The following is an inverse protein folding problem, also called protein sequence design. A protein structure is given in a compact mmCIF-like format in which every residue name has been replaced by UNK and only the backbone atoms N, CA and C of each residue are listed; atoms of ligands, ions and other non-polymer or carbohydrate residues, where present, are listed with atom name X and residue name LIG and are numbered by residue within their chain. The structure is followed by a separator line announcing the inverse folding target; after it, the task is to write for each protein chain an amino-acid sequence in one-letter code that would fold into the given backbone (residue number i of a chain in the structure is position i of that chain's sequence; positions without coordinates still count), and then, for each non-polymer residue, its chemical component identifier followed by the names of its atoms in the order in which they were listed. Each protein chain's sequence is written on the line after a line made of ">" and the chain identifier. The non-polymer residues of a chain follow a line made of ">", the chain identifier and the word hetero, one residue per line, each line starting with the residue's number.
data_IF_963375617939
#
_entry.id   IF_963375617939
#
_cell.length_a   1.000
_cell.length_b   1.000
_cell.length_c   1.000
_cell.angle_alpha   90.00
_cell.angle_beta   90.00
_cell.angle_gamma   90.00
#
_symmetry.space_group_name_H-M   'P 1'
#
loop_
_entity.id
_entity.type
_entity.pdbx_description
1 polymer ?
#
# COMPACT_ATOMS: atom_id res chain seq x y z
N UNK A 1 -6.57 -4.24 -2.08
CA UNK A 1 -5.68 -3.36 -2.69
C UNK A 1 -4.64 -3.03 -1.67
N UNK A 2 -4.80 -2.79 -0.16
CA UNK A 2 -3.93 -2.00 0.80
C UNK A 2 -3.27 -3.67 1.23
N UNK A 3 -1.39 -2.81 1.95
CA UNK A 3 -1.09 -4.30 2.64
C UNK A 3 0.06 -5.20 1.94
N UNK A 4 0.26 -5.12 0.81
CA UNK A 4 1.38 -5.53 0.04
C UNK A 4 2.60 -5.24 0.44
N UNK A 5 3.15 -3.76 0.40
CA UNK A 5 4.70 -3.71 0.62
C UNK A 5 4.85 -3.85 1.69
N UNK A 6 5.61 -4.97 2.50
CA UNK A 6 5.82 -5.74 3.72
C UNK A 6 7.55 -5.71 3.49
N UNK A 7 8.39 -5.99 5.03
CA UNK A 7 9.48 -6.41 5.08
C UNK A 7 9.53 -8.12 5.10
N UNK A 8 10.51 -8.43 4.28
CA UNK A 8 11.11 -9.90 4.54
C UNK A 8 12.01 -10.02 5.90
N UNK A 9 11.69 -10.34 7.43
CA UNK A 9 11.79 -10.31 8.85
C UNK A 9 13.04 -11.33 8.60
N UNK A 10 12.98 -12.45 7.93
CA UNK A 10 14.35 -13.30 8.02
C UNK A 10 15.76 -12.71 7.19
N UNK A 11 15.16 -11.66 6.24
CA UNK A 11 16.66 -10.51 5.92
C UNK A 11 16.94 -9.73 6.12
N UNK A 12 16.03 -8.97 7.43
CA UNK A 12 16.42 -7.79 8.41
C UNK A 12 17.22 -8.40 9.00
N UNK A 13 18.44 -6.97 9.36
CA UNK A 13 19.02 -6.94 10.85
C UNK A 13 18.26 -6.99 12.18
N UNK A 14 18.13 -7.17 12.97
CA UNK A 14 17.41 -7.02 14.31
C UNK A 14 17.46 -5.48 14.76
N UNK A 15 18.43 -4.98 14.45
CA UNK A 15 18.43 -3.37 14.70
C UNK A 15 17.79 -2.80 13.84
N UNK A 16 17.34 -3.34 12.64
CA UNK A 16 16.29 -2.54 11.48
C UNK A 16 15.00 -2.59 11.49
N UNK A 17 14.81 -3.98 11.82
CA UNK A 17 13.63 -4.60 12.37
C UNK A 17 12.76 -3.97 13.49
N UNK A 18 13.82 -3.44 15.32
CA UNK A 18 13.24 -3.04 15.74
C UNK A 18 13.06 -1.06 15.20
N UNK A 19 13.48 -1.13 14.46
CA UNK A 19 13.38 0.60 13.52
C UNK A 19 12.06 0.48 13.09
N UNK A 20 11.76 -0.23 12.20
CA UNK A 20 10.57 -0.26 11.30
C UNK A 20 9.22 -0.79 12.27
N UNK A 21 9.16 -1.20 13.20
CA UNK A 21 8.69 -1.90 14.06
C UNK A 21 7.99 -0.66 15.28
N UNK A 22 9.15 0.31 15.11
CA UNK A 22 9.26 1.78 16.23
C UNK A 22 8.45 2.87 14.73
N UNK A 23 8.36 2.89 14.03
CA UNK A 23 7.74 3.76 13.15
C UNK A 23 6.04 3.12 12.55
N UNK A 24 5.83 1.71 12.61
CA UNK A 24 4.85 1.13 12.99
C UNK A 24 4.02 1.62 13.96
N UNK A 25 4.31 1.30 15.12
CA UNK A 25 3.95 1.56 16.36
C UNK A 25 3.77 3.08 16.00
N UNK A 26 4.45 4.35 16.24
CA UNK A 26 4.37 5.87 15.29
C UNK A 26 3.59 6.17 14.91
N UNK A 27 3.19 5.51 13.67
CA UNK A 27 2.01 5.97 12.46
C UNK A 27 0.36 5.05 13.24
N UNK A 28 0.72 4.02 13.98
CA UNK A 28 -0.51 3.95 15.00
C UNK A 28 -0.41 4.71 15.64
N UNK A 29 0.21 5.34 16.49
CA UNK A 29 -0.14 6.04 17.87
C UNK A 29 -0.66 7.61 16.67
N UNK A 30 -0.01 8.07 15.87
CA UNK A 30 -0.78 9.39 15.71
C UNK A 30 -2.18 9.16 14.71
N UNK A 31 -2.10 7.77 14.04
CA UNK A 31 -3.61 7.47 13.84
C UNK A 31 -4.81 7.86 14.56
N UNK A 32 -4.36 7.23 15.70
CA UNK A 32 -5.12 7.20 17.22
C UNK A 32 -5.28 8.97 17.60
N UNK A 33 -4.15 9.78 17.91
CA UNK A 33 -4.61 10.99 18.33
C UNK A 33 -5.03 11.70 17.63
N UNK A 34 -4.80 11.53 16.26
CA UNK A 34 -5.47 12.84 15.25
C UNK A 34 -6.71 11.88 15.21
N UNK A 35 -7.30 10.71 14.62
CA UNK A 35 -8.40 10.17 14.58
C UNK A 35 -9.11 9.34 15.12
N UNK A 36 -8.83 8.94 16.24
CA UNK A 36 -9.12 8.30 17.54
C UNK A 36 -9.15 6.47 16.95
N UNK A 37 -9.70 5.48 17.67
CA UNK A 37 -9.66 4.47 17.42
C UNK A 37 -9.79 4.06 15.92
N UNK A 38 -11.30 4.42 15.10
CA UNK A 38 -11.60 4.54 14.17
C UNK A 38 -10.05 4.58 13.32
N UNK A 39 -9.48 5.60 13.42
CA UNK A 39 -8.28 5.80 13.06
C UNK A 39 -6.91 4.70 12.78
N UNK A 40 -6.91 4.84 13.84
CA UNK A 40 -6.17 3.52 14.36
C UNK A 40 -6.03 1.95 14.12
N UNK A 41 -7.58 1.71 13.81
CA UNK A 41 -7.45 0.34 13.01
C UNK A 41 -7.14 0.36 11.38
N UNK A 42 -7.12 1.54 10.73
CA UNK A 42 -6.64 1.72 9.26
C UNK A 42 -5.25 1.43 8.71
N UNK A 43 -4.80 1.28 10.07
CA UNK A 43 -3.16 1.59 9.95
C UNK A 43 -2.70 0.24 8.89
N UNK A 44 -1.98 0.75 8.27
CA UNK A 44 -1.52 -0.18 6.60
C UNK A 44 -0.10 -0.22 6.60
N UNK A 45 0.71 -1.36 6.12
CA UNK A 45 2.03 -1.21 5.57
C UNK A 45 2.65 -0.46 4.62
N UNK A 46 1.94 -0.46 3.83
CA UNK A 46 2.15 0.66 2.56
C UNK A 46 2.67 2.15 2.91
N UNK A 47 1.49 2.86 4.59
CA UNK A 47 1.51 3.81 4.41
C UNK A 47 2.50 3.78 5.57
N UNK A 48 3.75 2.68 6.40
CA UNK A 48 4.51 2.73 7.35
C UNK A 48 6.14 2.79 5.99
N UNK A 49 6.13 2.17 5.11
CA UNK A 49 6.85 2.22 3.88
C UNK A 49 6.94 4.08 3.44
N UNK A 50 5.80 4.29 3.34
CA UNK A 50 5.88 5.95 2.72
C UNK A 50 6.32 6.54 3.78
N UNK A 51 6.08 6.54 5.37
CA UNK A 51 6.87 7.38 6.46
C UNK A 51 8.69 7.13 6.30
N UNK A 52 9.16 5.67 6.31
CA UNK A 52 10.49 5.43 6.08
C UNK A 52 11.02 6.24 5.13
N UNK A 53 10.47 6.03 3.75
CA UNK A 53 11.49 6.29 2.56
C UNK A 53 10.96 8.10 3.00
N UNK A 54 10.31 9.17 2.96
CA UNK A 54 10.15 10.29 3.20
C UNK A 54 10.87 10.80 4.18
N UNK A 55 10.92 10.30 5.38
CA UNK A 55 12.10 10.16 6.83
C UNK A 55 13.20 10.41 6.16
N UNK A 56 13.96 9.41 5.39
CA UNK A 56 15.10 8.63 4.54
C UNK A 56 15.18 10.01 3.60
N UNK A 57 14.32 10.14 3.34
CA UNK A 57 15.14 10.72 2.06
C UNK A 57 14.65 12.43 2.53
N UNK A 58 14.02 13.18 3.45
CA UNK A 58 13.61 14.42 3.66
C UNK A 58 14.48 14.72 5.21
N UNK A 59 15.56 13.59 5.21
CA UNK A 59 15.99 13.59 6.90
C UNK A 59 15.28 14.13 7.72
N UNK A 60 14.28 14.00 8.21
CA UNK A 60 12.91 14.26 9.24
C UNK A 60 13.17 13.13 9.82
N UNK A 61 13.77 14.05 11.82
CA UNK A 61 14.65 13.96 12.69
C UNK A 61 12.53 13.50 13.32
N UNK A 62 12.96 11.80 13.87
CA UNK A 62 11.89 11.47 14.68
C UNK A 62 11.78 11.72 16.16
N UNK A 63 11.08 12.41 16.48
CA UNK A 63 10.27 11.93 18.12
C UNK A 63 10.50 10.25 18.54
N UNK A 64 11.06 10.86 19.61
CA UNK A 64 11.06 9.19 20.38
C UNK A 64 10.43 8.78 21.32
N UNK A 65 9.63 8.01 21.66
CA UNK A 65 8.45 7.62 22.82
C UNK A 65 8.30 6.36 23.07
N UNK A 66 8.12 5.72 24.10
CA UNK A 66 8.08 4.81 24.54
C UNK A 66 6.87 4.26 25.50
N UNK A 67 5.42 3.83 24.50
CA UNK A 67 4.28 3.39 25.30
C UNK A 67 3.74 2.18 25.16
N UNK A 68 2.85 1.43 25.86
CA UNK A 68 2.51 0.33 25.82
C UNK A 68 1.13 0.15 24.36
N UNK A 69 0.85 -0.27 24.06
CA UNK A 69 -0.05 -0.39 23.19
C UNK A 69 -1.46 -1.52 23.90
N UNK A 70 -2.47 -1.35 23.62
CA UNK A 70 -3.59 -2.68 23.76
C UNK A 70 -3.48 -3.74 22.88
N UNK A 71 -2.62 -3.65 21.66
CA UNK A 71 -2.61 -5.89 21.62
C UNK A 71 -1.30 -5.96 22.22
N UNK A 72 -0.37 -4.85 22.63
CA UNK A 72 0.80 -5.58 23.74
C UNK A 72 0.65 -4.68 24.42
N UNK A 73 -0.19 -4.95 25.79
CA UNK A 73 -0.09 -4.59 26.97
C UNK A 73 1.26 -4.62 28.01
N UNK A 74 1.59 -6.08 27.91
CA UNK A 74 2.77 -6.33 28.64
C UNK A 74 3.90 -5.73 28.78
N UNK A 75 4.17 -5.01 27.55
CA UNK A 75 5.46 -4.68 27.03
C UNK A 75 5.61 -3.13 26.42
N UNK A 76 6.20 -2.16 27.10
CA UNK A 76 6.56 -0.82 26.46
C UNK A 76 7.44 -0.81 25.05
N UNK A 77 6.84 -0.57 23.85
CA UNK A 77 7.24 -0.47 22.60
C UNK A 77 8.14 1.03 21.75
N UNK A 78 8.75 1.00 21.51
CA UNK A 78 9.33 2.41 20.84
C UNK A 78 8.56 2.74 20.11
N UNK A 79 8.35 4.20 19.67
CA UNK A 79 7.26 5.06 18.40
C UNK A 79 8.36 6.12 17.96
N UNK A 80 8.59 5.93 16.79
CA UNK A 80 9.34 6.72 16.15
C UNK A 80 8.02 7.39 15.49
N UNK A 81 7.85 8.99 15.17
CA UNK A 81 6.81 9.68 14.42
C UNK A 81 7.60 10.77 14.44
N UNK A 82 7.28 11.84 13.39
CA UNK A 82 7.39 12.93 12.79
C UNK A 82 6.08 13.46 12.05
N UNK A 83 6.67 14.60 11.17
CA UNK A 83 5.37 15.55 10.46
C UNK A 83 5.11 14.45 8.95
N UNK A 84 6.07 13.33 9.07
CA UNK A 84 5.81 12.57 7.71
C UNK A 84 4.98 11.70 8.27
N UNK A 85 4.85 11.10 9.57
CA UNK A 85 4.02 10.18 9.72
C UNK A 85 2.44 11.40 10.02
N UNK A 86 2.52 12.34 10.13
CA UNK A 86 0.92 13.09 10.34
C UNK A 86 0.85 12.83 8.97
N UNK A 87 1.49 13.79 7.92
CA UNK A 87 1.03 13.28 6.66
C UNK A 87 0.56 12.02 6.14
N UNK A 88 1.22 10.98 6.83
CA UNK A 88 0.77 9.71 6.11
C UNK A 88 -0.57 9.26 6.41
N UNK A 89 -0.50 10.18 8.46
CA UNK A 89 -2.02 9.77 9.00
C UNK A 89 -3.16 10.06 7.82
N UNK A 90 -3.03 11.41 7.68
CA UNK A 90 -3.44 12.18 6.56
C UNK A 90 -3.80 11.28 5.50
N UNK A 91 -3.13 10.86 4.70
CA UNK A 91 -3.44 9.95 3.56
C UNK A 91 -4.00 8.87 3.87
N UNK A 92 -3.36 8.00 4.52
CA UNK A 92 -4.54 6.94 4.94
C UNK A 92 -5.67 6.70 5.29
N UNK A 93 -5.98 7.83 5.66
CA UNK A 93 -7.87 7.88 6.12
C UNK A 93 -8.30 8.75 4.96
N UNK A 94 -7.93 9.51 3.78
CA UNK A 94 -8.21 9.78 2.92
C UNK A 94 -8.25 8.21 1.66
N UNK A 95 -7.45 6.97 2.00
CA UNK A 95 -7.58 5.68 1.30
C UNK A 95 -8.51 5.37 1.73
N UNK A 96 -8.89 5.18 3.27
CA UNK A 96 -10.00 4.24 3.85
C UNK A 96 -11.30 5.22 3.38
N UNK A 97 -11.36 6.57 3.31
CA UNK A 97 -12.60 6.74 3.46
C UNK A 97 -13.51 6.34 1.94
N UNK A 98 -12.53 7.08 0.87
CA UNK A 98 -12.54 5.99 -0.33
C UNK A 98 -12.88 4.85 -0.74
N UNK A 99 -12.23 3.96 -0.14
CA UNK A 99 -12.15 2.31 -0.02
C UNK A 99 -13.83 1.99 0.23
N UNK A 100 -14.27 2.93 1.78
CA UNK A 100 -15.25 2.62 2.32
C UNK A 100 -16.59 3.11 1.25
N UNK A 101 -16.48 3.89 0.61
CA UNK A 101 -17.33 4.84 -0.64
C UNK A 101 -17.36 3.44 -1.46
N UNK A 102 -16.08 2.85 -2.39
CA UNK A 102 -16.46 1.73 -3.40
C UNK A 102 -17.07 0.58 -2.38
N UNK A 103 -17.01 0.40 -1.57
CA UNK A 103 -17.76 -1.23 -0.97
C UNK A 103 -19.00 -0.63 -0.70
N UNK A 104 -19.37 0.70 -0.78
CA UNK A 104 -21.00 1.13 -0.94
C UNK A 104 -21.80 1.15 -1.89
N UNK A 105 -20.85 1.36 -2.94
CA UNK A 105 -21.44 1.69 -4.79
C UNK A 105 -21.21 0.65 -5.17
N UNK A 106 -20.45 -0.27 -4.84
CA UNK A 106 -20.33 -1.67 -5.71
C UNK A 106 -21.15 -2.61 -4.87
N UNK A 107 -20.96 -2.93 -3.69
CA UNK A 107 -21.82 -3.90 -3.08
C UNK A 107 -22.99 -3.55 -2.26
N UNK A 108 -23.41 -2.39 -1.79
CA UNK A 108 -24.20 -2.03 -1.00
C UNK A 108 -23.64 -2.27 0.46
N UNK A 109 -22.56 -2.54 0.74
CA UNK A 109 -22.05 -2.90 1.99
C UNK A 109 -22.55 -1.98 2.99
N UNK A 110 -22.74 -2.89 4.32
CA UNK A 110 -23.79 -1.81 5.28
C UNK A 110 -22.47 -1.23 6.08
N UNK A 111 -21.20 -1.93 6.09
CA UNK A 111 -20.06 -1.79 6.52
C UNK A 111 -19.31 -0.29 5.70
N UNK A 112 -19.23 -0.91 4.85
CA UNK A 112 -18.81 0.64 3.51
C UNK A 112 -19.37 1.77 4.20
N UNK A 113 -20.83 1.39 4.40
CA UNK A 113 -22.18 2.78 4.81
C UNK A 113 -21.63 3.81 5.76
N UNK A 114 -21.71 2.61 6.87
CA UNK A 114 -21.07 3.12 8.37
C UNK A 114 -19.83 3.66 8.13
N UNK A 115 -19.12 2.95 7.88
CA UNK A 115 -17.28 3.89 7.40
C UNK A 115 -17.38 4.85 6.93
N UNK A 116 -17.60 5.17 6.02
CA UNK A 116 -18.16 6.61 4.63
C UNK A 116 -18.68 7.36 5.96
N UNK A 117 -19.57 6.77 6.78
CA UNK A 117 -20.49 8.19 7.09
C UNK A 117 -19.56 8.62 8.69
N UNK A 118 -18.91 7.76 9.20
CA UNK A 118 -17.42 7.66 10.32
C UNK A 118 -16.46 8.52 9.99
N UNK A 119 -16.10 8.25 8.79
CA UNK A 119 -15.33 9.55 8.27
C UNK A 119 -15.02 10.19 7.52
N UNK A 120 -16.36 10.73 7.35
CA UNK A 120 -16.97 11.78 6.58
C UNK A 120 -16.40 13.21 6.62
N UNK A 121 -16.45 13.40 8.35
CA UNK A 121 -16.34 14.73 8.80
C UNK A 121 -14.68 15.12 8.96
N UNK A 122 -13.85 13.85 9.36
CA UNK A 122 -12.59 13.46 8.84
C UNK A 122 -12.09 13.92 7.81
N UNK A 123 -12.69 13.14 6.71
CA UNK A 123 -11.97 13.17 4.97
C UNK A 123 -12.70 14.87 4.53
N UNK A 124 -13.34 15.50 5.00
CA UNK A 124 -13.78 16.70 4.69
C UNK A 124 -12.63 17.70 5.02
N UNK A 125 -12.10 17.47 6.43
CA UNK A 125 -11.06 18.55 6.82
C UNK A 125 -9.80 18.26 6.19
N UNK A 126 -9.55 17.20 6.07
CA UNK A 126 -8.01 16.50 5.75
C UNK A 126 -7.96 17.42 3.79
N UNK A 127 -9.23 16.98 3.49
CA UNK A 127 -9.78 17.59 2.25
C UNK A 127 -9.58 19.35 2.00
N UNK A 128 -9.68 19.96 2.78
CA UNK A 128 -9.57 21.45 3.16
C UNK A 128 -7.79 21.91 3.05
N UNK A 129 -7.63 20.48 4.05
CA UNK A 129 -5.75 20.71 4.06
C UNK A 129 -5.33 20.32 2.54
N UNK A 130 -5.70 19.71 2.37
CA UNK A 130 -4.78 18.78 1.07
C UNK A 130 -5.92 19.15 -0.63
N UNK A 131 -6.57 20.34 -0.83
CA UNK A 131 -7.36 19.87 -1.89
C UNK A 131 -6.97 19.36 -3.49
N UNK A 132 -6.44 19.92 -3.86
CA UNK A 132 -5.80 19.46 -5.12
C UNK A 132 -4.88 18.02 -5.05
N UNK A 133 -4.46 17.48 -3.80
CA UNK A 133 -3.90 16.52 -3.78
C UNK A 133 -5.21 15.12 -3.98
N UNK A 134 -5.96 15.17 -3.34
CA UNK A 134 -7.12 14.79 -2.61
C UNK A 134 -8.20 14.80 -4.01
N UNK A 135 -8.16 15.88 -4.43
CA UNK A 135 -8.94 15.94 -6.31
C UNK A 135 -8.46 14.87 -7.27
N UNK A 136 -7.11 14.67 -7.21
CA UNK A 136 -6.12 13.91 -7.86
C UNK A 136 -6.86 12.40 -8.06
N UNK A 137 -6.24 12.03 -6.15
CA UNK A 137 -6.57 11.19 -5.80
C UNK A 137 -8.24 10.13 -6.31
N UNK A 138 -8.82 10.95 -6.31
CA UNK A 138 -10.22 10.85 -6.40
C UNK A 138 -10.49 10.61 -8.13
N UNK A 139 -9.88 11.57 -8.47
CA UNK A 139 -9.74 11.29 -9.96
C UNK A 139 -9.45 10.35 -10.68
N UNK A 140 -8.48 9.88 -10.14
CA UNK A 140 -7.10 8.50 -10.32
C UNK A 140 -8.42 7.08 -10.02
N UNK A 141 -9.57 6.92 -8.52
CA UNK A 141 -10.43 6.52 -8.13
C UNK A 141 -11.29 5.96 -9.65
N UNK A 142 -11.79 7.29 -9.52
CA UNK A 142 -13.15 7.39 -10.94
C UNK A 142 -12.92 6.98 -12.33
N UNK A 143 -11.26 6.89 -12.75
CA UNK A 143 -10.78 6.34 -13.97
C UNK A 143 -10.51 4.84 -13.73
N UNK A 144 -10.45 4.67 -12.15
CA UNK A 144 -10.19 3.07 -12.21
C UNK A 144 -11.25 2.21 -11.95
N UNK A 145 -12.55 2.55 -11.61
CA UNK A 145 -13.49 2.21 -11.56
C UNK A 145 -14.07 1.90 -12.57
N UNK A 146 -14.24 3.27 -13.47
CA UNK A 146 -14.83 3.12 -15.02
C UNK A 146 -13.95 2.19 -15.68
N UNK A 147 -13.05 1.94 -15.66
CA UNK A 147 -12.37 1.11 -16.19
C UNK A 147 -12.71 -0.65 -15.80
N UNK A 148 -12.62 -0.66 -14.79
CA UNK A 148 -13.20 -1.81 -14.17
C UNK A 148 -14.78 -2.21 -14.68
N UNK A 149 -15.36 -1.31 -14.41
CA UNK A 149 -17.30 -1.34 -14.87
C UNK A 149 -16.85 -1.75 -16.30
N UNK A 150 -16.26 -1.31 -17.11
CA UNK A 150 -15.79 -1.39 -18.74
C UNK A 150 -15.06 -2.92 -19.18
N UNK A 151 -14.76 -3.47 -17.76
CA UNK A 151 -13.96 -4.50 -17.88
C UNK A 151 -12.99 -4.80 -19.02
N UNK A 152 -12.23 -3.69 -18.54
CA UNK A 152 -11.33 -3.36 -19.08
C UNK A 152 -10.05 -4.18 -19.05
N UNK A 153 -9.42 -5.52 -19.99
CA UNK A 153 -8.59 -6.61 -20.27
C UNK A 153 -7.11 -5.60 -19.94
N UNK A 154 -6.61 -4.75 -20.31
CA UNK A 154 -5.57 -4.22 -20.87
C UNK A 154 -5.05 -3.85 -18.99
N UNK A 155 -4.52 -5.25 -18.35
CA UNK A 155 -4.05 -4.55 -17.02
C UNK A 155 -2.97 -3.29 -16.56
N UNK A 156 -2.32 -3.21 -17.72
CA UNK A 156 -1.37 -1.85 -17.95
C UNK A 156 -2.01 -0.81 -17.87
N UNK A 157 -3.21 -0.58 -17.83
CA UNK A 157 -3.98 0.79 -17.96
C UNK A 157 -4.71 0.54 -16.76
N UNK A 158 -5.74 -0.51 -16.66
CA UNK A 158 -6.10 -0.05 -15.01
C UNK A 158 -5.35 0.03 -13.82
N UNK A 159 -4.06 -1.21 -13.69
CA UNK A 159 -3.09 -0.67 -12.86
C UNK A 159 -2.17 0.53 -13.09
N UNK A 160 -2.36 1.25 -14.17
CA UNK A 160 -1.41 2.41 -14.27
C UNK A 160 -2.60 3.76 -13.75
N UNK A 161 -3.65 4.03 -13.34
CA UNK A 161 -4.70 4.65 -12.59
C UNK A 161 -4.51 4.64 -10.89
N UNK A 162 -4.20 2.85 -10.66
CA UNK A 162 -3.70 2.84 -9.11
C UNK A 162 -2.48 3.76 -9.33
N UNK A 163 -1.44 3.42 -10.17
CA UNK A 163 -0.04 4.16 -9.99
C UNK A 163 -0.07 5.57 -9.79
N UNK A 164 -0.91 6.63 -10.93
CA UNK A 164 -0.98 7.35 -10.73
C UNK A 164 -1.37 7.93 -9.60
N UNK A 165 -2.31 7.51 -8.39
CA UNK A 165 -2.74 7.78 -7.43
C UNK A 165 -1.37 7.76 -6.49
N UNK A 166 -1.12 6.12 -6.25
CA UNK A 166 -0.34 6.24 -5.68
C UNK A 166 0.88 7.00 -5.71
N UNK A 167 1.65 7.38 -7.08
CA UNK A 167 2.71 8.79 -7.10
C UNK A 167 2.37 10.11 -7.12
N UNK A 168 1.06 10.65 -6.77
CA UNK A 168 0.40 11.20 -6.04
C UNK A 168 0.82 10.78 -4.13
N UNK A 169 0.14 9.95 -3.98
CA UNK A 169 0.42 9.87 -2.17
C UNK A 169 1.53 9.86 -1.79
N UNK A 170 3.05 9.70 -2.68
CA UNK A 170 4.16 10.12 -2.04
C UNK A 170 4.97 10.68 -2.50
N UNK A 171 3.93 11.95 -3.57
CA UNK A 171 4.42 13.49 -3.51
C UNK A 171 4.59 14.39 -2.33
N UNK A 172 4.92 14.15 -1.41
CA UNK A 172 4.58 14.84 0.22
C UNK A 172 5.31 16.87 -0.41
N UNK A 173 6.03 16.65 -0.88
CA UNK A 173 6.75 18.15 -1.17
C UNK A 173 6.99 18.44 -2.88
N UNK A 174 6.21 19.53 -3.13
CA UNK A 174 6.45 19.75 -4.34
C UNK A 174 8.05 20.75 -4.70
N UNK A 175 9.17 19.21 -5.06
CA UNK A 175 10.41 19.95 -5.39
C UNK A 175 10.82 19.26 -5.89
N UNK A 176 12.44 19.33 -6.24
CA UNK A 176 13.38 18.75 -6.86
C UNK A 176 13.10 16.77 -7.02
N UNK A 177 12.79 16.34 -6.30
CA UNK A 177 12.04 15.07 -5.93
C UNK A 177 11.14 14.30 -6.47
N UNK A 178 10.18 15.52 -6.86
CA UNK A 178 8.94 15.39 -7.69
C UNK A 178 8.77 14.06 -8.60
N UNK A 179 9.75 14.20 -9.20
CA UNK A 179 9.42 13.53 -10.91
C UNK A 179 9.80 12.37 -10.27
N UNK A 180 11.12 11.77 -9.18
CA UNK A 180 11.51 10.42 -8.97
C UNK A 180 10.32 9.57 -8.29
N UNK A 181 9.92 10.73 -7.26
CA UNK A 181 8.61 10.24 -6.16
C UNK A 181 7.42 9.81 -6.91
N UNK A 182 6.87 10.48 -7.73
CA UNK A 182 6.05 10.17 -8.50
C UNK A 182 6.41 8.63 -9.32
N UNK A 183 7.80 8.74 -9.99
CA UNK A 183 7.91 7.39 -11.05
C UNK A 183 7.89 6.59 -10.10
N UNK A 184 8.49 6.24 -8.86
CA UNK A 184 8.10 5.35 -7.77
C UNK A 184 6.98 4.82 -7.57
N UNK A 185 6.12 5.86 -7.22
CA UNK A 185 4.81 5.52 -6.77
C UNK A 185 3.95 4.72 -7.73
N UNK A 186 3.94 5.62 -8.75
CA UNK A 186 3.45 5.03 -10.14
C UNK A 186 3.55 3.35 -10.39
N UNK A 187 4.87 2.81 -10.41
CA UNK A 187 5.45 1.91 -10.49
C UNK A 187 5.22 0.71 -9.28
N UNK A 188 4.99 1.40 -8.03
CA UNK A 188 4.95 0.66 -7.07
C UNK A 188 3.10 0.45 -7.00
N UNK A 189 2.22 1.72 -7.41
CA UNK A 189 1.35 1.37 -7.20
C UNK A 189 0.95 0.02 -8.18
N UNK A 190 1.25 0.02 -9.65
CA UNK A 190 1.25 -0.61 -10.44
C UNK A 190 1.40 -2.13 -10.03
N UNK A 191 2.67 -2.64 -9.37
CA UNK A 191 2.82 -3.61 -8.24
C UNK A 191 2.07 -4.19 -7.57
N UNK A 192 1.32 -3.26 -6.68
CA UNK A 192 0.01 -3.54 -5.87
C UNK A 192 -1.20 -3.91 -6.53
N UNK A 193 -1.54 -3.20 -7.26
CA UNK A 193 -2.73 -3.34 -8.06
C UNK A 193 -2.63 -5.09 -8.61
N UNK A 194 -1.32 -5.34 -9.34
CA UNK A 194 -1.12 -6.33 -10.41
C UNK A 194 -1.43 -7.63 -8.82
N UNK A 195 -0.52 -7.51 -7.95
CA UNK A 195 -0.55 -8.26 -7.13
C UNK A 195 -1.82 -8.51 -5.98
N UNK A 196 -2.52 -7.52 -5.94
CA UNK A 196 -3.80 -7.48 -5.64
C UNK A 196 -4.73 -8.74 -6.75
N UNK A 197 -4.67 -8.30 -7.53
CA UNK A 197 -5.47 -9.41 -8.82
C UNK A 197 -4.94 -10.78 -8.94
N UNK A 198 -3.80 -10.82 -8.48
CA UNK A 198 -2.81 -11.96 -8.54
C UNK A 198 -3.26 -12.28 -7.34
N UNK A 199 -3.63 -12.74 -6.35
CA UNK A 199 -3.87 -13.06 -5.32
C UNK A 199 -5.01 -12.57 -4.62
N UNK A 200 -6.10 -12.32 -5.61
CA UNK A 200 -7.75 -12.83 -5.69
C UNK A 200 -8.47 -13.17 -6.84
N UNK A 201 -7.38 -13.82 -7.92
CA UNK A 201 -8.32 -14.19 -9.25
C UNK A 201 -8.96 -15.55 -8.82
N UNK A 202 -8.66 -16.28 -7.87
CA UNK A 202 -10.02 -17.34 -7.82
C UNK A 202 -11.08 -17.07 -7.03
N UNK A 203 -11.15 -16.36 -6.04
CA UNK A 203 -12.32 -16.04 -5.55
C UNK A 203 -13.04 -14.70 -6.51
N UNK A 204 -12.53 -14.36 -7.13
CA UNK A 204 -12.70 -13.52 -8.20
C UNK A 204 -13.60 -14.10 -9.60
N UNK A 205 -13.05 -15.38 -9.80
CA UNK A 205 -13.40 -15.92 -10.70
C UNK A 205 -14.56 -16.85 -10.03
N UNK A 206 -14.68 -17.23 -8.97
CA UNK A 206 -15.81 -18.00 -8.08
C UNK A 206 -17.03 -16.87 -8.27
N UNK A 207 -16.63 -15.83 -7.79
CA UNK A 207 -18.04 -14.45 -7.38
C UNK A 207 -18.50 -13.59 -8.52
N UNK A 208 -17.90 -14.40 -9.91
CA UNK A 208 -18.21 -13.42 -10.80
C UNK A 208 -17.61 -12.02 -11.22
N UNK A 209 -16.52 -11.52 -9.67
CA UNK A 209 -16.10 -9.81 -9.69
C UNK A 209 -15.30 -9.81 -11.14
N UNK A 210 -15.61 -8.87 -11.34
CA UNK A 210 -13.87 -8.21 -12.19
C UNK A 210 -12.58 -8.38 -11.87
N UNK A 211 -11.86 -9.32 -12.60
CA UNK A 211 -10.15 -9.07 -12.44
C UNK A 211 -9.50 -9.04 -13.69
N UNK A 212 -8.92 -8.57 -14.10
CA UNK A 212 -7.23 -8.32 -15.55
C UNK A 212 -7.58 -9.68 -15.88
N UNK A 213 -6.70 -10.14 -14.84
CA UNK A 213 -6.17 -11.40 -15.22
C UNK A 213 -6.66 -12.81 -15.59
N UNK A 214 -8.23 -12.68 -15.64
CA UNK A 214 -8.72 -13.57 -15.59
C UNK A 214 -8.80 -14.20 -17.20
N UNK A 215 -8.43 -13.38 -18.34
CA UNK A 215 -8.11 -13.63 -19.66
C UNK A 215 -6.87 -14.95 -20.10
N UNK A 216 -6.16 -14.67 -18.68
CA UNK A 216 -4.90 -15.56 -18.58
C UNK A 216 -4.70 -16.75 -17.81
N UNK A 217 -5.99 -16.81 -16.87
CA UNK A 217 -6.45 -17.65 -16.03
C UNK A 217 -6.08 -19.44 -16.34
N UNK A 218 -6.82 -19.44 -17.86
CA UNK A 218 -6.36 -20.82 -18.86
C UNK A 218 -5.00 -20.88 -19.43
N UNK A 219 -4.26 -20.12 -19.04
CA UNK A 219 -3.05 -20.32 -20.03
C UNK A 219 -2.08 -20.49 -19.33
N UNK A 220 -1.38 -21.74 -20.17
CA UNK A 220 0.00 -22.47 -19.20
C UNK A 220 0.98 -21.87 -18.93
N UNK A 221 1.10 -20.89 -19.34
CA UNK A 221 2.36 -19.15 -18.81
C UNK A 221 1.88 -18.59 -17.83
N UNK A 222 0.59 -18.91 -17.54
CA UNK A 222 0.37 -17.56 -16.55
C UNK A 222 1.03 -16.94 -15.36
N UNK A 223 1.50 -18.11 -14.59
CA UNK A 223 2.78 -17.78 -13.41
C UNK A 223 3.62 -17.03 -13.76
N UNK A 224 4.25 -17.61 -14.87
CA UNK A 224 5.56 -16.95 -15.65
C UNK A 224 5.36 -15.55 -16.24
N UNK A 225 4.14 -15.55 -16.97
CA UNK A 225 3.97 -13.94 -17.00
C UNK A 225 3.52 -13.08 -15.93
N UNK A 226 2.66 -13.42 -15.13
CA UNK A 226 2.33 -12.49 -13.48
C UNK A 226 3.76 -12.21 -13.42
N UNK A 227 4.61 -13.45 -12.88
CA UNK A 227 6.15 -13.37 -12.21
C UNK A 227 7.05 -12.39 -13.67
N UNK A 228 6.64 -12.42 -14.73
CA UNK A 228 7.62 -10.73 -15.29
C UNK A 228 7.07 -9.63 -15.29
N UNK A 229 5.56 -9.84 -15.51
CA UNK A 229 5.07 -8.01 -15.08
C UNK A 229 5.39 -7.80 -13.73
N UNK A 230 4.96 -8.63 -12.87
CA UNK A 230 6.17 -7.67 -10.97
C UNK A 230 7.40 -7.69 -11.34
N UNK A 231 8.08 -8.55 -12.08
CA UNK A 231 9.05 -7.90 -12.19
C UNK A 231 9.17 -6.79 -13.04
N UNK A 232 8.91 -6.63 -13.90
CA UNK A 232 8.90 -5.66 -14.56
C UNK A 232 8.86 -3.85 -14.14
N UNK A 233 7.63 -4.54 -13.25
CA UNK A 233 6.94 -2.99 -12.48
C UNK A 233 8.24 -2.93 -11.42
N UNK A 234 8.43 -3.91 -10.49
CA UNK A 234 9.45 -3.87 -9.74
C UNK A 234 10.49 -3.30 -9.76
N UNK A 235 11.27 -3.46 -11.36
CA UNK A 235 12.44 -2.72 -11.30
C UNK A 235 12.42 -1.54 -11.97
N UNK A 236 11.36 -0.87 -11.91
CA UNK A 236 11.07 0.45 -12.68
C UNK A 236 10.93 1.21 -11.43
N UNK A 237 10.06 0.36 -10.23
CA UNK A 237 10.09 1.33 -9.10
C UNK A 237 11.93 1.12 -8.47
N UNK A 238 12.71 0.32 -8.40
CA UNK A 238 13.58 0.26 -7.86
C UNK A 238 14.57 1.21 -8.43
N UNK A 239 14.49 1.15 -9.79
CA UNK A 239 15.32 2.24 -10.40
C UNK A 239 15.07 3.52 -9.98
N UNK A 240 13.53 4.18 -9.71
CA UNK A 240 13.08 5.32 -9.26
C UNK A 240 13.72 5.39 -8.14
N UNK A 241 13.77 4.63 -7.30
CA UNK A 241 14.23 4.21 -5.33
C UNK A 241 15.56 4.94 -5.84
N UNK A 242 16.63 4.10 -5.77
CA UNK A 242 17.92 3.96 -6.14
C UNK A 242 18.69 5.55 -6.47
N UNK A 243 17.65 6.25 -7.26
CA UNK A 243 18.02 7.61 -7.75
C UNK A 243 17.44 8.79 -6.28
N UNK A 244 16.95 8.11 -5.22
CA UNK A 244 17.04 8.97 -4.12
C UNK A 244 17.69 9.10 -3.76
N UNK A 245 18.78 9.78 -2.93
CA UNK A 245 19.75 9.89 -1.66
C UNK A 245 19.32 9.73 -0.26
N UNK A 246 18.36 8.37 -0.45
CA UNK A 246 17.97 7.92 1.34
C UNK A 246 19.01 7.03 1.93
N UNK A 247 19.60 7.68 2.99
CA UNK A 247 21.42 7.04 3.58
C UNK A 247 20.61 6.66 4.81
N UNK A 248 19.68 7.39 5.74
CA UNK A 248 19.11 6.55 6.82
C UNK A 248 17.76 5.53 6.23
N UNK A 249 17.77 4.31 7.06
CA UNK A 249 17.16 3.42 6.60
C UNK A 249 17.39 2.86 5.11
N UNK A 250 18.17 3.19 4.52
CA UNK A 250 18.36 2.12 3.17
C UNK A 250 18.29 0.73 3.30
N UNK A 251 18.65 0.20 4.53
CA UNK A 251 18.75 -1.20 4.43
C UNK A 251 17.39 -1.89 4.62
N UNK A 252 15.84 -1.18 5.12
CA UNK A 252 15.04 -1.04 5.40
C UNK A 252 14.28 -0.87 4.19
N UNK A 253 14.46 -0.07 3.59
CA UNK A 253 13.60 0.34 2.30
C UNK A 253 14.20 -0.75 1.51
N UNK A 254 15.63 -1.00 0.94
CA UNK A 254 15.82 -1.96 -0.33
C UNK A 254 15.41 -3.41 0.63
N UNK A 255 15.12 -4.03 1.99
CA UNK A 255 14.46 -5.00 2.14
C UNK A 255 13.28 -4.94 1.60
N UNK A 256 12.35 -3.94 1.65
CA UNK A 256 11.02 -3.78 1.46
C UNK A 256 10.83 -4.32 -0.33
N UNK A 257 11.68 -3.29 -0.86
CA UNK A 257 11.68 -3.22 -2.12
C UNK A 257 12.20 -4.34 -3.07
N UNK A 258 13.27 -5.13 -2.40
CA UNK A 258 14.04 -6.22 -3.20
C UNK A 258 13.79 -7.39 -2.77
N UNK A 259 13.25 -7.84 -1.51
CA UNK A 259 12.40 -8.98 -0.98
C UNK A 259 11.40 -9.23 -0.65
N UNK A 260 11.02 -8.18 0.35
CA UNK A 260 9.58 -8.30 1.04
C UNK A 260 8.37 -8.21 0.37
N UNK A 261 8.55 -7.32 -0.89
CA UNK A 261 7.75 -7.44 -1.82
C UNK A 261 7.00 -8.81 -2.12
N UNK A 262 8.30 -9.95 -2.94
CA UNK A 262 8.27 -11.18 -3.23
C UNK A 262 7.00 -12.14 -2.10
N UNK A 263 7.25 -11.65 -0.83
CA UNK A 263 6.77 -12.70 0.50
C UNK A 263 5.06 -13.15 -0.03
N UNK A 264 4.65 -12.27 -0.84
CA UNK A 264 3.16 -12.87 -0.75
C UNK A 264 2.89 -13.50 -2.11
N UNK A 265 3.67 -13.06 -3.39
CA UNK A 265 3.63 -13.99 -5.05
C UNK A 265 4.44 -15.46 -4.12
N UNK A 266 5.60 -15.08 -3.35
CA UNK A 266 6.38 -17.08 -3.45
C UNK A 266 5.29 -17.39 -2.29
N UNK A 267 4.60 -16.87 -1.59
CA UNK A 267 3.34 -17.80 -0.45
C UNK A 267 2.06 -18.25 -1.17
N UNK A 268 2.04 -17.84 -2.24
CA UNK A 268 0.67 -18.14 -3.05
C UNK A 268 1.59 -19.63 -4.20
N UNK A 269 2.34 -18.85 -4.88
CA UNK A 269 3.30 -20.40 -5.27
C UNK A 269 3.75 -20.89 -4.86
N UNK A 270 3.68 -21.37 -3.69
CA UNK A 270 4.13 -22.37 -2.54
C UNK A 270 2.82 -23.36 -2.31
N UNK A 271 1.93 -22.45 -2.38
CA UNK A 271 0.48 -23.11 -1.86
C UNK A 271 -0.41 -24.04 -2.94
N UNK A 272 0.29 -23.34 -4.09
CA UNK A 272 -0.37 -23.84 -5.37
C UNK A 272 0.84 -25.08 -5.75
N UNK A 273 1.82 -25.26 -5.57
CA UNK A 273 2.88 -26.29 -5.37
C UNK A 273 2.27 -27.90 -4.55
N UNK A 274 1.90 -27.09 -3.39
CA UNK A 274 1.00 -28.29 -2.05
C UNK A 274 -0.47 -29.00 -2.57
N UNK A 275 -0.59 -28.28 -3.07
CA UNK A 275 -2.04 -28.48 -3.59
C UNK A 275 -2.22 -29.37 -4.83
N UNK A 276 -1.09 -29.19 -5.94
CA UNK A 276 -1.29 -29.97 -6.96
C UNK A 276 -0.38 -31.68 -6.39
N UNK A 277 0.38 -31.27 -5.89
CA UNK A 277 1.15 -32.41 -4.91
C UNK A 277 -0.12 -33.46 -3.95
N UNK A 278 -0.71 -32.76 -3.09
CA UNK A 278 -2.00 -33.08 -2.16
C UNK A 278 -3.17 -33.68 -3.36
N UNK A 279 -3.22 -33.47 -4.49
CA UNK A 279 -4.51 -34.34 -5.74
C UNK A 279 -3.65 -35.40 -6.21
N UNK A 280 -2.40 -35.52 -5.89
CA UNK A 280 -1.73 -36.69 -6.46
C UNK A 280 -1.77 -38.05 -5.77
N UNK A 281 -2.04 -38.03 -4.39
CA UNK A 281 -2.15 -38.99 -3.45
C UNK A 281 -3.78 -39.39 -3.21
#
# INVERSE_FOLDING_TARGET
>A
MFGYVTICKPELKMKDYYTYRAYYCGLCKVLKEKYGFLGQMTLTYDMTFLVLLLTSLYEEKPTHEQNRCIVHPAKKHDMFFNEITEYAADMNIVLTYFHFADDWQDEKSKVGLAGMRALRKTYLKIREKYPNKCEKIRRCLVRLQKAEKMREENIDVVSGYFGELMGELLLYKDDVWKKTLKRLGFYLGKYIYILDAYDDLEKDRESGSYNPLLTLYNDERYEEKCGQMLTLVLAECSSAFEKLPCIEYADILRNILYVGVWNKYDDKQKQNTVNEEGIKE
#
